data_IF_310089130561
#
_entry.id   IF_310089130561
#
_cell.length_a   1.000
_cell.length_b   1.000
_cell.length_c   1.000
_cell.angle_alpha   90.00
_cell.angle_beta   90.00
_cell.angle_gamma   90.00
#
_symmetry.space_group_name_H-M   'P 1'
#
loop_
_entity.id
_entity.type
_entity.pdbx_description
1 polymer ?
#
# COMPACT_ATOMS: atom_id res chain seq x y z
N UNK A 1 -9.03 36.36 -5.70
CA UNK A 1 -8.89 34.77 -5.73
C UNK A 1 -7.99 33.88 -4.75
N UNK A 2 -7.20 34.34 -4.04
CA UNK A 2 -6.35 33.79 -3.30
C UNK A 2 -7.07 32.92 -1.80
N UNK A 3 -8.63 33.99 -1.58
CA UNK A 3 -9.17 33.53 -0.47
C UNK A 3 -10.24 32.74 -0.76
N UNK A 4 -10.23 32.85 -2.58
CA UNK A 4 -11.64 31.24 -2.91
C UNK A 4 -10.59 30.08 -2.94
N UNK A 5 -9.41 30.25 -3.51
CA UNK A 5 -8.92 28.59 -3.45
C UNK A 5 -8.82 28.07 -2.06
N UNK A 6 -8.53 28.92 -0.57
CA UNK A 6 -8.16 28.39 0.43
C UNK A 6 -9.55 28.43 0.82
N UNK A 7 -10.64 28.77 0.54
CA UNK A 7 -12.09 28.12 1.27
C UNK A 7 -12.57 26.89 0.36
N UNK A 8 -12.51 26.45 -0.67
CA UNK A 8 -12.57 25.49 -0.94
C UNK A 8 -11.92 24.23 -0.89
N UNK A 9 -10.71 24.35 -0.39
CA UNK A 9 -9.73 23.26 0.03
C UNK A 9 -10.30 23.28 1.73
N UNK A 10 -10.56 24.22 2.26
CA UNK A 10 -11.22 24.19 3.80
C UNK A 10 -12.50 22.98 3.83
N UNK A 11 -13.59 23.44 2.57
CA UNK A 11 -14.36 22.54 2.12
C UNK A 11 -14.31 21.42 1.68
N UNK A 12 -13.12 20.77 1.30
CA UNK A 12 -13.10 19.77 0.82
C UNK A 12 -12.27 18.96 2.18
N UNK A 13 -11.53 19.40 2.67
CA UNK A 13 -10.61 18.76 4.04
C UNK A 13 -12.20 18.20 4.73
N UNK A 14 -12.91 19.35 5.06
CA UNK A 14 -13.51 19.23 6.28
C UNK A 14 -14.61 18.07 5.95
N UNK A 15 -14.83 17.97 4.57
CA UNK A 15 -16.02 16.62 4.04
C UNK A 15 -15.40 15.45 3.70
N UNK A 16 -14.03 15.32 3.91
CA UNK A 16 -12.99 14.33 3.63
C UNK A 16 -13.10 13.54 5.11
N UNK A 17 -12.91 14.68 6.27
CA UNK A 17 -12.39 14.64 7.70
C UNK A 17 -14.26 13.77 7.93
N UNK A 18 -15.18 14.48 7.78
CA UNK A 18 -16.32 13.61 8.15
C UNK A 18 -16.98 12.34 7.13
N UNK A 19 -16.54 12.31 6.05
CA UNK A 19 -16.67 10.96 5.47
C UNK A 19 -15.86 10.16 6.43
N UNK A 20 -14.63 9.91 6.82
CA UNK A 20 -13.75 9.53 7.35
C UNK A 20 -14.60 9.12 8.85
N UNK A 21 -15.10 10.15 9.34
CA UNK A 21 -16.08 10.29 10.82
C UNK A 21 -17.14 9.16 10.45
N UNK A 22 -17.87 9.22 9.82
CA UNK A 22 -19.01 8.29 9.27
C UNK A 22 -18.55 7.10 9.37
N UNK A 23 -17.78 6.92 8.26
CA UNK A 23 -17.31 5.52 7.83
C UNK A 23 -16.72 4.77 9.33
N UNK A 24 -15.96 5.65 10.26
CA UNK A 24 -15.72 4.93 11.89
C UNK A 24 -16.56 4.67 12.49
N UNK A 25 -17.87 5.32 12.73
CA UNK A 25 -18.88 5.09 12.69
C UNK A 25 -19.79 3.77 13.17
N UNK A 26 -19.53 3.32 11.50
CA UNK A 26 -20.31 2.13 11.29
C UNK A 26 -19.41 1.07 11.50
N UNK A 27 -18.29 1.41 11.31
CA UNK A 27 -16.99 -0.19 11.95
C UNK A 27 -16.85 -0.31 13.21
N UNK A 28 -17.32 -1.94 13.35
CA UNK A 28 -17.47 -2.60 14.63
C UNK A 28 -16.43 -2.89 15.17
N UNK A 29 -15.72 -3.49 14.17
CA UNK A 29 -14.14 -4.13 14.37
C UNK A 29 -12.91 -3.69 13.68
N UNK A 30 -11.64 -3.70 13.95
CA UNK A 30 -10.26 -3.17 13.75
C UNK A 30 -9.65 -4.21 12.01
N UNK A 31 -10.84 -5.48 11.96
CA UNK A 31 -9.90 -6.49 11.36
C UNK A 31 -11.34 -6.61 9.99
N UNK A 32 -12.33 -5.81 10.37
CA UNK A 32 -13.45 -5.23 9.61
C UNK A 32 -12.81 -3.81 8.60
N UNK A 33 -12.06 -4.32 7.50
CA UNK A 33 -11.77 -3.24 6.61
C UNK A 33 -12.73 -2.61 5.25
N UNK A 34 -12.73 -1.36 5.35
CA UNK A 34 -14.07 -0.52 4.22
C UNK A 34 -13.12 -0.81 3.20
N UNK A 35 -13.87 -1.45 2.19
CA UNK A 35 -13.26 -1.37 0.91
C UNK A 35 -14.02 -0.85 -0.20
N UNK A 36 -15.34 -1.32 -0.13
CA UNK A 36 -15.93 -0.34 -1.52
C UNK A 36 -17.32 -0.49 -1.11
N UNK A 37 -18.26 0.73 -1.68
CA UNK A 37 -19.56 0.73 -1.55
C UNK A 37 -20.55 -0.17 -2.61
N UNK A 38 -21.48 -1.01 -1.77
CA UNK A 38 -22.43 -1.80 -3.02
C UNK A 38 -23.36 -1.21 -3.56
N UNK A 39 -23.39 -1.09 -4.72
CA UNK A 39 -24.40 -0.28 -5.86
C UNK A 39 -25.48 -1.03 -5.51
N UNK A 40 -25.41 -2.79 -5.42
CA UNK A 40 -26.63 -3.37 -5.58
C UNK A 40 -27.33 -3.41 -4.43
N UNK A 41 -26.95 -2.60 -3.13
CA UNK A 41 -27.72 -2.90 -2.05
C UNK A 41 -28.66 -1.60 -1.58
N UNK A 42 -29.69 -2.06 -1.34
CA UNK A 42 -30.63 -0.74 -1.22
C UNK A 42 -29.92 0.00 0.03
N UNK A 43 -29.39 0.07 0.92
CA UNK A 43 -28.34 0.84 1.89
C UNK A 43 -27.20 0.73 0.98
N UNK A 44 -26.98 2.14 0.96
CA UNK A 44 -25.48 2.40 0.02
C UNK A 44 -24.45 2.32 1.55
N UNK A 45 -24.07 1.03 2.17
CA UNK A 45 -23.20 0.26 3.02
C UNK A 45 -22.19 0.24 2.30
N UNK A 46 -20.91 0.08 4.04
CA UNK A 46 -19.77 -0.56 3.34
C UNK A 46 -19.47 -1.94 2.93
N UNK A 47 -19.01 -2.49 1.88
CA UNK A 47 -18.24 -4.01 1.62
C UNK A 47 -17.38 -3.82 2.16
N UNK A 48 -17.22 -4.68 3.58
CA UNK A 48 -16.02 -4.70 4.42
C UNK A 48 -15.46 -5.61 3.78
N UNK A 49 -13.88 -5.64 3.79
CA UNK A 49 -12.95 -7.00 3.95
C UNK A 49 -11.87 -7.72 4.92
N UNK A 50 -10.86 -8.33 4.69
CA UNK A 50 -10.00 -9.38 5.99
C UNK A 50 -9.10 -8.15 5.61
N UNK A 51 -8.19 -8.31 6.91
CA UNK A 51 -6.80 -7.81 6.93
C UNK A 51 -5.82 -8.15 5.73
N UNK A 52 -6.30 -9.48 4.79
CA UNK A 52 -5.65 -9.95 4.00
C UNK A 52 -5.62 -9.75 2.50
N UNK A 53 -6.93 -8.21 2.67
CA UNK A 53 -7.18 -8.14 1.16
C UNK A 53 -6.12 -6.97 0.65
N UNK A 54 -5.74 -7.28 -0.49
CA UNK A 54 -4.87 -6.23 -0.85
C UNK A 54 -5.24 -4.48 -0.93
N UNK A 55 -6.24 -4.23 -0.48
CA UNK A 55 -7.14 -2.90 -0.11
C UNK A 55 -6.65 -2.40 1.01
N UNK A 56 -6.51 -3.62 2.15
CA UNK A 56 -6.46 -3.38 2.99
C UNK A 56 -5.51 -2.30 4.33
N UNK A 57 -4.08 -1.58 3.73
CA UNK A 57 -3.59 -1.35 3.97
C UNK A 57 -3.85 0.39 3.78
N UNK A 58 -5.10 0.54 2.49
CA UNK A 58 -5.55 1.85 2.34
C UNK A 58 -6.37 2.68 3.44
N UNK A 59 -7.41 2.19 4.35
CA UNK A 59 -7.93 2.75 5.00
C UNK A 59 -7.15 3.04 6.27
N UNK A 60 -6.33 2.53 7.36
CA UNK A 60 -5.29 3.20 8.13
C UNK A 60 -4.38 4.15 7.53
N UNK A 61 -4.48 4.39 5.76
CA UNK A 61 -3.40 5.31 5.68
C UNK A 61 -4.54 6.71 5.72
N UNK A 62 -5.47 6.59 5.11
CA UNK A 62 -6.43 7.16 4.92
C UNK A 62 -6.64 8.09 6.45
N UNK A 63 -6.43 7.41 7.68
CA UNK A 63 -6.40 7.74 9.00
C UNK A 63 -5.45 8.76 9.32
N UNK A 64 -4.25 8.47 8.88
CA UNK A 64 -2.81 8.57 9.31
C UNK A 64 -3.45 10.35 8.84
N UNK A 65 -3.21 10.27 7.06
CA UNK A 65 -3.59 11.43 6.87
C UNK A 65 -5.21 12.57 7.46
N UNK A 66 -5.61 12.16 8.05
CA UNK A 66 -7.08 12.69 8.60
C UNK A 66 -6.38 13.45 10.17
N UNK A 67 -5.56 12.46 10.68
CA UNK A 67 -4.80 12.79 12.06
C UNK A 67 -3.87 13.30 11.55
N UNK A 68 -2.82 13.82 10.52
CA UNK A 68 -2.04 14.68 10.47
C UNK A 68 -2.92 16.14 9.91
N UNK A 69 -3.98 16.23 9.24
CA UNK A 69 -4.52 17.28 8.57
C UNK A 69 -5.32 18.01 10.36
N UNK A 70 -6.16 17.16 11.15
CA UNK A 70 -6.98 17.80 12.26
C UNK A 70 -6.17 17.38 13.73
N UNK A 71 -5.15 16.92 14.23
CA UNK A 71 -4.14 16.50 15.57
C UNK A 71 -5.30 15.96 16.13
N UNK A 72 -6.56 15.51 15.91
CA UNK A 72 -7.54 14.57 16.75
C UNK A 72 -6.75 13.62 17.22
N UNK A 73 -6.93 13.77 18.60
CA UNK A 73 -6.04 12.37 19.24
C UNK A 73 -7.28 11.08 19.16
N UNK A 74 -8.01 11.01 18.71
CA UNK A 74 -9.01 10.14 18.27
C UNK A 74 -8.78 9.58 17.27
N UNK A 75 -8.38 10.30 16.05
CA UNK A 75 -8.12 9.24 14.99
C UNK A 75 -6.73 9.05 15.05
N UNK A 76 -6.04 9.33 15.89
CA UNK A 76 -4.55 9.12 16.15
C UNK A 76 -4.80 7.25 16.93
N UNK A 77 -5.58 7.01 17.77
CA UNK A 77 -5.86 6.00 18.26
C UNK A 77 -6.54 4.99 17.60
N UNK A 78 -6.96 5.99 16.65
CA UNK A 78 -7.73 4.82 15.20
C UNK A 78 -6.97 3.98 14.29
N UNK A 79 -6.02 5.19 14.12
CA UNK A 79 -5.28 4.73 12.74
C UNK A 79 -3.98 3.46 13.51
N UNK A 80 -3.47 3.90 14.33
CA UNK A 80 -2.86 3.31 15.12
C UNK A 80 -3.54 1.70 15.45
N UNK A 81 -4.66 1.29 16.07
CA UNK A 81 -5.51 0.44 16.26
C UNK A 81 -5.63 -0.39 14.45
N UNK A 82 -6.25 0.71 13.86
CA UNK A 82 -6.21 -0.30 12.34
C UNK A 82 -5.15 -0.76 12.01
N UNK A 83 -3.73 0.30 11.76
CA UNK A 83 -2.39 -0.05 11.50
C UNK A 83 -2.33 -1.78 12.65
N UNK A 84 -2.01 -1.43 13.33
CA UNK A 84 -1.69 -2.88 14.30
C UNK A 84 -2.46 -4.13 13.79
N UNK A 85 -3.81 -3.97 13.33
CA UNK A 85 -4.65 -5.31 12.83
C UNK A 85 -4.00 -5.51 11.79
N UNK A 86 -3.27 -4.99 10.80
CA UNK A 86 -2.40 -5.77 9.62
C UNK A 86 -1.33 -6.49 9.96
N UNK A 87 -0.65 -6.92 10.96
CA UNK A 87 0.47 -7.44 11.70
C UNK A 87 -0.05 -8.52 11.34
N UNK A 88 -0.95 -9.06 11.61
CA UNK A 88 -1.31 -10.98 10.92
C UNK A 88 -0.62 -10.96 9.64
N UNK A 89 -0.93 -10.11 8.77
CA UNK A 89 -0.41 -10.05 7.25
C UNK A 89 0.80 -10.68 6.83
N UNK A 90 2.02 -10.23 8.04
CA UNK A 90 3.12 -10.78 7.83
C UNK A 90 3.24 -12.12 8.09
N UNK A 91 2.64 -12.93 9.02
CA UNK A 91 2.84 -14.36 9.85
C UNK A 91 2.69 -14.92 8.41
N UNK A 92 2.34 -14.67 7.09
CA UNK A 92 1.72 -15.82 6.24
C UNK A 92 3.20 -16.01 4.99
N UNK A 93 3.08 -16.55 3.92
CA UNK A 93 3.77 -16.47 3.52
C UNK A 93 3.50 -15.53 2.25
N UNK A 94 4.43 -14.51 1.66
CA UNK A 94 4.31 -13.97 0.90
C UNK A 94 3.25 -14.40 -0.88
N UNK A 95 2.19 -13.94 -1.60
CA UNK A 95 1.85 -14.76 -1.89
C UNK A 95 2.01 -13.78 -3.33
N UNK A 96 2.13 -12.58 -2.84
CA UNK A 96 1.35 -10.72 -4.23
C UNK A 96 2.45 -10.14 -3.65
N UNK A 97 2.80 -9.39 -4.55
CA UNK A 97 3.63 -7.88 -4.47
C UNK A 97 2.98 -7.00 -3.53
N UNK A 98 1.71 -6.42 -3.77
CA UNK A 98 0.98 -5.75 -3.07
C UNK A 98 0.85 -5.76 -1.29
N UNK A 99 1.78 -6.32 -1.00
CA UNK A 99 2.27 -6.60 0.60
C UNK A 99 3.07 -5.48 0.67
N UNK A 100 4.23 -4.81 0.16
CA UNK A 100 4.51 -3.67 0.37
C UNK A 100 3.83 -2.18 0.30
N UNK A 101 3.04 -2.19 -0.46
CA UNK A 101 2.42 -0.78 -0.44
C UNK A 101 0.88 -0.70 0.47
N UNK A 102 0.22 -2.05 0.79
CA UNK A 102 -0.25 -2.26 2.26
C UNK A 102 0.20 -1.68 3.67
N UNK A 103 1.44 -2.18 4.05
CA UNK A 103 1.76 -2.21 4.69
C UNK A 103 3.14 -0.69 5.18
N UNK A 104 3.42 -0.08 3.73
CA UNK A 104 4.01 1.16 3.88
C UNK A 104 2.73 2.41 3.63
N UNK A 105 1.71 2.31 3.04
CA UNK A 105 0.79 3.06 3.28
C UNK A 105 -0.10 3.06 4.44
N UNK A 106 0.47 2.24 5.24
CA UNK A 106 -0.57 2.14 6.97
C UNK A 106 0.30 2.35 8.27
N UNK A 107 1.67 1.65 7.94
CA UNK A 107 2.99 1.64 8.96
C UNK A 107 3.93 2.87 8.69
N UNK A 108 3.94 3.21 7.51
CA UNK A 108 4.73 3.80 7.00
C UNK A 108 4.95 5.42 7.32
N UNK A 109 3.02 5.76 7.27
CA UNK A 109 2.87 6.98 7.31
C UNK A 109 3.17 7.20 9.11
N UNK A 110 2.15 6.06 9.72
CA UNK A 110 1.86 5.85 11.26
C UNK A 110 3.98 6.11 11.87
N UNK A 111 4.58 5.50 11.30
CA UNK A 111 6.21 5.48 11.48
C UNK A 111 6.66 7.35 11.48
N UNK A 112 6.10 7.58 10.32
CA UNK A 112 6.46 9.44 9.86
C UNK A 112 6.37 10.22 10.86
N UNK A 113 4.69 10.22 11.08
CA UNK A 113 4.35 11.07 12.34
C UNK A 113 4.94 10.61 13.89
N UNK A 114 4.66 9.19 13.89
CA UNK A 114 5.13 9.14 15.34
C UNK A 114 6.17 8.50 15.95
N UNK A 115 7.19 8.36 14.79
CA UNK A 115 8.40 7.62 15.78
C UNK A 115 8.42 6.13 15.84
N UNK A 116 7.57 6.17 15.60
CA UNK A 116 7.26 4.35 17.07
C UNK A 116 7.98 3.24 16.07
N UNK A 117 8.86 2.77 16.93
CA UNK A 117 9.99 1.77 16.70
C UNK A 117 9.68 0.48 16.29
N UNK A 118 8.07 -0.07 16.45
CA UNK A 118 7.64 -1.00 16.38
C UNK A 118 7.53 -1.07 14.36
N UNK A 119 6.64 0.18 14.26
CA UNK A 119 6.11 0.41 12.98
C UNK A 119 7.54 0.25 12.19
N UNK A 120 9.10 0.85 12.27
CA UNK A 120 9.62 0.59 11.75
C UNK A 120 10.30 -0.55 11.52
N UNK A 121 10.37 -1.47 12.69
CA UNK A 121 10.69 -3.05 12.74
C UNK A 121 9.39 -3.79 11.79
N UNK A 122 8.74 -3.49 11.86
CA UNK A 122 7.42 -4.22 11.05
C UNK A 122 7.38 -3.89 9.58
N UNK A 123 8.09 -2.48 8.99
CA UNK A 123 8.07 -1.98 7.73
C UNK A 123 9.95 -2.86 6.93
N UNK A 124 10.88 -2.66 7.76
CA UNK A 124 11.70 -3.38 7.56
C UNK A 124 11.44 -5.11 7.53
N UNK A 125 11.09 -5.83 7.99
CA UNK A 125 10.33 -7.13 7.96
C UNK A 125 9.13 -7.30 6.52
N UNK A 126 8.33 -6.27 6.49
CA UNK A 126 7.59 -6.23 4.87
C UNK A 126 8.59 -6.20 3.86
N UNK A 127 9.52 -5.28 4.07
CA UNK A 127 10.87 -5.52 2.69
C UNK A 127 11.16 -6.61 2.74
N UNK A 128 11.83 -7.02 3.94
CA UNK A 128 12.72 -8.59 3.75
C UNK A 128 11.47 -9.89 2.94
N UNK A 129 10.12 -9.86 2.93
CA UNK A 129 9.20 -10.41 2.79
C UNK A 129 9.11 -10.46 1.60
N UNK A 130 8.60 -9.12 1.50
CA UNK A 130 8.55 -8.69 -0.57
C UNK A 130 9.92 -8.57 -1.01
N UNK A 131 10.96 -8.56 -0.62
CA UNK A 131 12.02 -8.99 -1.99
C UNK A 131 12.42 -10.69 -2.14
N UNK A 132 11.52 -11.30 -1.23
CA UNK A 132 11.44 -13.23 -1.42
C UNK A 132 10.83 -13.22 -2.88
N UNK A 133 10.17 -12.19 -3.18
CA UNK A 133 9.56 -12.00 -4.44
C UNK A 133 10.65 -12.06 -5.87
N UNK A 134 11.55 -11.14 -5.32
CA UNK A 134 12.40 -10.61 -6.64
C UNK A 134 13.38 -11.74 -6.80
N UNK A 135 13.13 -11.64 -8.51
CA UNK A 135 14.10 -12.38 -9.56
C UNK A 135 15.27 -11.72 -10.21
N UNK A 136 16.49 -11.86 -9.43
CA UNK A 136 17.95 -11.99 -9.91
C UNK A 136 17.74 -11.77 -11.54
N UNK A 137 17.14 -12.83 -12.43
CA UNK A 137 17.57 -12.94 -13.09
C UNK A 137 16.82 -12.09 -14.10
N UNK A 138 15.52 -11.99 -13.86
CA UNK A 138 14.26 -10.63 -14.43
C UNK A 138 14.93 -9.49 -14.08
N UNK A 139 15.32 -9.28 -12.92
CA UNK A 139 15.60 -8.00 -12.68
C UNK A 139 14.48 -7.28 -11.90
N UNK A 140 13.17 -8.18 -11.93
CA UNK A 140 12.09 -7.27 -11.63
C UNK A 140 11.55 -8.37 -9.78
N UNK A 141 10.30 -7.97 -8.79
CA UNK A 141 9.61 -8.41 -8.49
C UNK A 141 8.56 -9.03 -8.91
N UNK A 142 8.31 -10.27 -8.95
CA UNK A 142 6.93 -11.03 -9.35
C UNK A 142 5.48 -11.26 -8.17
N UNK A 143 4.96 -9.80 -9.16
CA UNK A 143 3.80 -9.95 -9.04
C UNK A 143 2.32 -10.74 -8.35
N UNK A 144 2.54 -11.67 -9.01
CA UNK A 144 1.62 -12.95 -8.38
C UNK A 144 2.35 -14.33 -8.70
N UNK A 145 2.81 -14.70 -8.31
CA UNK A 145 3.72 -16.28 -8.39
C UNK A 145 2.71 -17.32 -8.53
N UNK A 146 1.17 -17.54 -7.46
CA UNK A 146 0.27 -18.08 -7.45
C UNK A 146 -0.10 -18.28 -9.07
N UNK A 147 -0.89 -16.79 -9.88
CA UNK A 147 -1.16 -16.81 -11.03
C UNK A 147 -0.30 -17.30 -12.31
N UNK A 148 1.13 -16.96 -11.91
CA UNK A 148 2.65 -17.67 -13.06
C UNK A 148 2.42 -18.99 -12.55
N UNK A 149 1.73 -19.45 -11.50
CA UNK A 149 1.65 -21.09 -11.43
C UNK A 149 0.57 -22.13 -12.22
N UNK A 150 -0.15 -21.32 -12.18
CA UNK A 150 -1.67 -21.46 -13.38
C UNK A 150 -1.47 -21.24 -14.42
N UNK A 151 -0.94 -20.58 -14.82
CA UNK A 151 -0.70 -20.23 -16.36
C UNK A 151 0.39 -20.72 -16.97
N UNK A 152 1.11 -21.28 -15.75
CA UNK A 152 2.73 -21.92 -16.63
C UNK A 152 3.80 -20.24 -17.35
N UNK A 153 3.29 -19.11 -16.97
CA UNK A 153 3.88 -18.18 -16.99
C UNK A 153 5.49 -17.98 -16.03
N UNK A 154 6.78 -18.31 -16.41
CA UNK A 154 7.98 -17.75 -15.73
C UNK A 154 7.79 -17.21 -14.86
N UNK A 155 7.33 -16.18 -15.00
CA UNK A 155 7.47 -14.19 -14.29
C UNK A 155 6.44 -13.56 -14.69
N UNK A 156 6.21 -12.99 -13.86
CA UNK A 156 4.97 -11.45 -14.37
C UNK A 156 5.32 -10.59 -13.69
N UNK A 157 4.79 -9.02 -14.28
CA UNK A 157 5.10 -8.16 -13.22
C UNK A 157 4.13 -7.07 -13.66
N UNK A 158 3.27 -6.07 -12.99
CA UNK A 158 2.35 -5.44 -12.82
C UNK A 158 3.56 -3.99 -13.02
N UNK A 159 2.88 -3.25 -13.83
CA UNK A 159 3.21 -1.13 -13.49
C UNK A 159 2.89 -0.97 -11.73
N UNK A 160 1.64 -1.39 -11.15
CA UNK A 160 1.61 -0.88 -9.80
C UNK A 160 2.55 -1.31 -8.81
N UNK A 161 3.27 -2.35 -9.06
CA UNK A 161 4.69 -3.03 -8.36
C UNK A 161 5.58 -1.51 -7.73
N UNK A 162 5.58 -0.62 -8.63
CA UNK A 162 6.21 0.32 -8.68
C UNK A 162 6.28 0.92 -7.00
N UNK A 163 4.49 1.19 -6.34
CA UNK A 163 4.48 1.51 -5.05
C UNK A 163 5.34 1.34 -4.24
N UNK A 164 5.88 0.15 -4.47
CA UNK A 164 6.87 -1.01 -3.48
C UNK A 164 7.79 -0.54 -3.29
N UNK A 165 8.80 -0.04 -3.95
CA UNK A 165 9.74 0.40 -4.33
C UNK A 165 10.03 1.75 -3.37
N UNK A 166 9.48 2.39 -2.89
CA UNK A 166 9.24 3.75 -1.76
C UNK A 166 9.46 2.74 -0.50
N UNK A 167 8.75 2.19 -0.04
CA UNK A 167 9.49 0.90 1.12
C UNK A 167 10.68 0.65 0.84
N UNK A 168 11.29 -0.06 -0.13
CA UNK A 168 12.49 -0.38 0.14
C UNK A 168 14.10 0.23 -0.29
N UNK A 169 13.30 1.84 -1.03
CA UNK A 169 14.61 2.81 -0.72
C UNK A 169 14.34 3.04 0.49
N UNK A 170 13.11 3.62 1.32
CA UNK A 170 13.07 3.61 3.14
C UNK A 170 13.87 2.82 3.62
N UNK A 171 13.52 1.57 3.54
CA UNK A 171 14.22 0.50 4.28
C UNK A 171 15.87 0.14 3.68
N UNK A 172 16.24 0.91 2.73
CA UNK A 172 18.13 0.62 2.67
C UNK A 172 18.16 1.80 3.70
N UNK A 173 17.72 2.65 3.58
CA UNK A 173 18.19 4.14 4.38
C UNK A 173 17.76 3.72 6.06
N UNK A 174 16.78 2.92 6.29
CA UNK A 174 16.96 3.04 8.04
C UNK A 174 17.32 1.58 8.40
N UNK A 175 18.11 1.31 7.53
CA UNK A 175 18.81 0.22 8.45
C UNK A 175 18.91 -1.27 7.87
N UNK A 176 17.94 -1.45 6.85
CA UNK A 176 17.74 -2.69 5.85
C UNK A 176 18.64 -3.43 4.91
N UNK A 177 19.61 -2.28 4.52
CA UNK A 177 21.24 -2.75 3.58
C UNK A 177 20.72 -2.27 2.64
N UNK A 178 21.97 -2.42 1.61
CA UNK A 178 21.98 -1.95 0.15
C UNK A 178 20.94 -2.77 -0.56
N UNK A 179 20.64 -4.38 -0.48
CA UNK A 179 20.20 -4.84 -0.68
C UNK A 179 18.77 -4.52 -1.39
N UNK A 180 17.97 -3.60 -0.97
CA UNK A 180 16.71 -3.05 -1.14
C UNK A 180 16.80 -2.25 -1.95
N UNK A 181 17.73 -0.85 -1.92
CA UNK A 181 18.23 0.19 -2.69
C UNK A 181 18.53 -1.23 -4.20
N UNK A 182 19.93 -1.52 -4.32
CA UNK A 182 20.13 -2.58 -5.80
C UNK A 182 18.46 -2.94 -6.01
N UNK A 183 17.55 -3.69 -5.33
CA UNK A 183 16.34 -4.49 -6.11
C UNK A 183 15.10 -3.18 -6.88
N UNK A 184 15.25 -2.19 -6.29
CA UNK A 184 14.66 -1.03 -6.23
C UNK A 184 14.97 -0.42 -7.39
N UNK A 185 16.24 -0.35 -7.46
CA UNK A 185 16.83 0.44 -8.78
C UNK A 185 16.46 -0.84 -10.28
N UNK A 186 16.83 -1.92 -9.74
CA UNK A 186 16.78 -2.86 -11.16
C UNK A 186 15.78 -3.04 -11.39
N UNK A 187 14.56 -3.25 -10.54
CA UNK A 187 12.92 -3.33 -10.85
C UNK A 187 12.19 -2.03 -11.60
N UNK A 188 12.74 -1.14 -10.98
CA UNK A 188 12.43 0.37 -11.77
C UNK A 188 13.06 0.41 -12.97
N UNK A 189 14.19 0.01 -13.71
CA UNK A 189 15.39 0.29 -14.61
C UNK A 189 14.52 -0.45 -15.69
N UNK A 190 14.39 -2.01 -15.09
CA UNK A 190 13.30 -3.00 -16.47
C UNK A 190 11.86 -2.99 -16.73
N UNK A 191 11.67 -1.76 -15.45
CA UNK A 191 9.85 -1.44 -15.70
C UNK A 191 10.29 0.06 -16.65
N UNK A 192 10.62 0.67 -16.57
CA UNK A 192 11.09 1.63 -17.55
C UNK A 192 11.19 1.28 -18.97
N UNK A 193 12.35 0.22 -19.04
CA UNK A 193 12.96 -0.37 -20.70
C UNK A 193 11.25 -1.02 -21.12
N UNK A 194 10.51 -1.53 -20.32
CA UNK A 194 9.92 -2.59 -20.75
C UNK A 194 8.71 -2.36 -20.63
N UNK A 195 8.33 -1.95 -19.72
CA UNK A 195 6.43 -1.42 -19.97
C UNK A 195 6.28 0.13 -20.13
N UNK A 196 7.28 1.10 -20.41
CA UNK A 196 6.39 2.22 -21.03
C UNK A 196 6.67 2.10 -22.30
N UNK A 197 5.91 2.59 -22.91
CA UNK A 197 5.63 2.76 -24.62
C UNK A 197 6.40 4.33 -25.15
N UNK A 198 6.37 4.27 -26.62
CA UNK A 198 7.10 5.94 -27.24
C UNK A 198 6.52 6.81 -26.73
N UNK A 199 4.84 6.83 -26.31
CA UNK A 199 3.92 8.09 -26.51
C UNK A 199 4.18 8.21 -24.84
N UNK A 200 4.85 7.12 -23.95
CA UNK A 200 4.87 7.19 -22.30
C UNK A 200 3.85 6.95 -21.60
N UNK A 201 2.70 5.59 -22.56
CA UNK A 201 1.47 5.08 -22.26
C UNK A 201 2.45 4.02 -21.68
N UNK A 202 1.51 2.97 -20.24
CA UNK A 202 2.38 1.52 -20.37
C UNK A 202 1.48 0.75 -19.97
N UNK A 203 2.34 -0.63 -20.45
CA UNK A 203 1.62 -1.86 -20.53
C UNK A 203 1.07 -2.19 -18.87
N UNK A 204 0.21 -2.36 -18.44
CA UNK A 204 -0.16 -3.32 -16.84
C UNK A 204 0.23 -4.02 -16.42
N UNK A 205 -0.01 -5.26 -17.58
CA UNK A 205 0.96 -6.50 -17.10
C UNK A 205 1.90 -6.53 -17.80
N UNK A 206 3.41 -6.97 -17.60
CA UNK A 206 3.66 -7.46 -18.30
C UNK A 206 4.29 -9.39 -17.88
N UNK A 207 3.98 -10.28 -19.01
CA UNK A 207 4.10 -11.69 -18.84
C UNK A 207 6.18 -11.82 -19.18
N UNK A 208 6.63 -12.62 -18.50
CA UNK A 208 8.05 -12.41 -19.47
C UNK A 208 8.34 -13.47 -19.53
N UNK A 209 7.83 -14.22 -20.55
CA UNK A 209 8.21 -15.41 -21.36
C UNK A 209 9.26 -15.79 -22.13
N UNK A 210 9.91 -14.52 -22.82
CA UNK A 210 10.57 -14.26 -23.91
C UNK A 210 11.80 -13.67 -23.36
N UNK A 211 12.42 -13.67 -22.47
CA UNK A 211 13.29 -12.86 -22.14
C UNK A 211 14.32 -13.59 -21.37
#
# INVERSE_FOLDING_TARGET
AQCLVGSEMCIRDSYCVNQVDSTLNVLETYDAIPRNISNDAPTKAWKCTSVHDWTSGFWPGILWYAYEYTQDKRLLVESEAFSTALYPVLDRKVTHHDLGFMMYCSLGNGYRLTGNPEYKQMLLRTADSLSVLYNPVVGTINSWPNECRKKGWPHNTIIDNMLNLELLFWASKNGGGQRFYDIAESHAEVTMKNQFREDYSTCHVLSLIHI
#
